data_IF_882116347372
#
_entry.id   IF_882116347372
#
_cell.length_a   1.000
_cell.length_b   1.000
_cell.length_c   1.000
_cell.angle_alpha   90.00
_cell.angle_beta   90.00
_cell.angle_gamma   90.00
#
_symmetry.space_group_name_H-M   'P 1'
#
loop_
_entity.id
_entity.type
_entity.pdbx_description
1 polymer ?
#
# COMPACT_ATOMS: atom_id res chain seq x y z
N UNK A 1 25.24 10.10 -5.19
CA UNK A 1 23.87 10.73 -5.24
C UNK A 1 23.50 9.67 -4.17
N UNK A 2 23.38 9.60 -2.91
CA UNK A 2 22.69 8.50 -2.14
C UNK A 2 21.57 8.95 -1.58
N UNK A 3 20.88 8.67 -1.98
CA UNK A 3 19.23 8.50 -1.60
C UNK A 3 19.13 7.86 -0.42
N UNK A 4 18.95 8.84 0.75
CA UNK A 4 19.02 7.99 1.98
C UNK A 4 17.54 8.19 1.97
N UNK A 5 16.75 7.03 2.21
CA UNK A 5 15.56 7.16 2.38
C UNK A 5 15.27 7.05 4.09
N UNK A 6 15.38 8.59 4.52
CA UNK A 6 15.25 8.45 5.77
C UNK A 6 13.83 8.70 6.45
N UNK A 7 13.25 7.57 6.59
CA UNK A 7 12.01 7.01 7.40
C UNK A 7 12.23 7.70 8.55
N UNK A 8 10.98 8.89 9.07
CA UNK A 8 11.30 9.81 10.24
C UNK A 8 10.17 9.12 10.97
N UNK A 9 10.64 8.52 12.10
CA UNK A 9 9.94 7.17 12.99
C UNK A 9 9.59 8.22 14.32
N UNK A 10 8.45 9.57 13.85
CA UNK A 10 8.15 10.17 15.20
C UNK A 10 6.33 10.12 14.91
N UNK A 11 5.82 9.37 15.23
CA UNK A 11 4.65 9.15 16.17
C UNK A 11 4.16 7.68 17.12
N UNK A 12 4.16 8.00 18.33
CA UNK A 12 3.26 7.38 19.38
C UNK A 12 3.04 5.82 18.55
N UNK A 13 3.98 4.89 19.46
CA UNK A 13 3.90 3.32 19.44
C UNK A 13 2.71 2.97 19.89
N UNK A 14 1.39 2.89 19.13
CA UNK A 14 0.03 2.53 20.08
C UNK A 14 0.56 1.80 18.52
N UNK A 15 1.19 0.58 19.76
CA UNK A 15 1.09 -0.83 18.46
C UNK A 15 0.23 -1.17 17.93
N UNK A 16 -0.13 -1.09 16.65
CA UNK A 16 -1.33 -0.88 15.92
C UNK A 16 -1.48 -2.86 16.27
N UNK A 17 -2.89 -3.48 16.51
CA UNK A 17 -2.37 -5.25 16.29
C UNK A 17 -2.25 -5.35 14.65
N UNK A 18 -1.85 -6.54 14.56
CA UNK A 18 -1.15 -7.04 13.11
C UNK A 18 -1.85 -6.58 11.73
N UNK A 19 -3.11 -6.64 11.78
CA UNK A 19 -3.85 -5.80 10.69
C UNK A 19 -3.75 -4.30 10.63
N UNK A 20 -3.67 -3.23 11.50
CA UNK A 20 -3.54 -2.45 11.28
C UNK A 20 -1.62 -1.70 10.84
N UNK A 21 -1.03 -2.85 11.29
CA UNK A 21 0.10 -2.90 11.05
C UNK A 21 0.73 -3.30 9.28
N UNK A 22 -0.29 -3.98 9.00
CA UNK A 22 -0.61 -4.06 7.57
C UNK A 22 -0.88 -3.54 6.76
N UNK A 23 -1.85 -3.01 6.76
CA UNK A 23 -2.78 -1.84 6.30
C UNK A 23 -2.13 -1.01 6.27
N UNK A 24 -1.16 -0.12 7.59
CA UNK A 24 -0.62 1.23 7.29
C UNK A 24 0.84 1.01 6.02
N UNK A 25 1.44 -0.49 6.74
CA UNK A 25 2.44 -0.59 5.11
C UNK A 25 1.62 -0.36 3.98
N UNK A 26 0.75 -1.21 3.65
CA UNK A 26 -0.01 -0.91 2.25
C UNK A 26 -0.35 0.39 1.69
N UNK A 27 -0.86 1.07 2.85
CA UNK A 27 -0.67 2.27 2.26
C UNK A 27 0.40 3.53 1.97
N UNK A 28 1.67 3.38 2.63
CA UNK A 28 2.60 3.56 2.74
C UNK A 28 3.27 3.54 1.53
N UNK A 29 3.59 1.81 0.70
CA UNK A 29 4.07 1.39 -0.55
C UNK A 29 3.30 1.72 -1.69
N UNK A 30 1.70 1.70 -1.37
CA UNK A 30 1.07 2.72 -2.64
C UNK A 30 1.11 3.97 -2.84
N UNK A 31 1.37 5.06 -1.95
CA UNK A 31 1.65 6.30 -2.15
C UNK A 31 2.80 6.54 -2.44
N UNK A 32 3.79 5.52 -2.32
CA UNK A 32 5.33 5.76 -2.79
C UNK A 32 5.62 5.36 -4.22
N UNK A 33 4.51 4.71 -5.25
CA UNK A 33 4.91 3.96 -6.03
C UNK A 33 3.89 5.09 -6.88
N UNK A 34 2.73 5.73 -6.37
CA UNK A 34 2.34 6.57 -6.89
C UNK A 34 2.83 7.98 -7.21
N UNK A 35 4.07 8.32 -6.33
CA UNK A 35 4.71 9.08 -6.43
C UNK A 35 5.82 9.09 -7.20
N UNK A 36 6.26 7.83 -7.45
CA UNK A 36 7.21 7.24 -8.41
C UNK A 36 6.94 7.26 -9.98
N UNK A 37 5.77 6.46 -9.83
CA UNK A 37 5.34 6.64 -11.47
C UNK A 37 4.02 6.87 -11.20
N UNK A 38 3.85 8.05 -11.56
CA UNK A 38 2.37 9.38 -12.32
C UNK A 38 1.97 8.52 -13.34
N UNK A 39 2.54 8.38 -14.34
CA UNK A 39 2.54 7.47 -15.18
C UNK A 39 1.34 6.03 -15.04
N UNK A 40 1.71 5.47 -14.25
CA UNK A 40 -0.04 4.69 -14.35
C UNK A 40 -1.16 5.34 -13.17
N UNK A 41 -0.86 6.36 -12.96
CA UNK A 41 -2.32 7.08 -12.66
C UNK A 41 -3.23 7.25 -13.50
N UNK A 42 -4.38 6.72 -13.87
CA UNK A 42 -5.20 7.30 -15.01
C UNK A 42 -5.95 8.71 -14.66
N UNK A 43 -6.89 9.24 -15.24
CA UNK A 43 -7.32 10.48 -15.45
C UNK A 43 -8.48 10.77 -14.29
N UNK A 44 -8.93 9.25 -14.14
CA UNK A 44 -9.96 8.90 -12.76
C UNK A 44 -8.95 8.81 -11.35
N UNK A 45 -8.21 8.82 -11.47
CA UNK A 45 -6.79 8.52 -9.84
C UNK A 45 -6.94 7.57 -9.68
N UNK A 46 -7.74 6.36 -10.37
CA UNK A 46 -7.57 5.16 -10.02
C UNK A 46 -6.10 4.75 -10.75
N UNK A 47 -5.22 3.58 -10.19
CA UNK A 47 -3.93 3.35 -10.31
C UNK A 47 -3.90 1.28 -10.47
N UNK A 48 -4.59 1.24 -11.68
CA UNK A 48 -4.47 -0.41 -11.93
C UNK A 48 -3.31 -1.33 -11.41
N UNK A 49 -2.92 -0.57 -12.21
CA UNK A 49 -1.08 -0.92 -11.70
C UNK A 49 -0.59 -1.60 -10.01
N UNK A 50 -1.11 -0.39 -9.54
CA UNK A 50 -0.80 -0.33 -8.06
C UNK A 50 -1.55 -1.61 -7.40
N UNK A 51 -2.98 -1.40 -8.04
CA UNK A 51 -3.65 -2.53 -7.59
C UNK A 51 -3.29 -4.16 -7.76
N UNK A 52 -2.90 -4.35 -8.57
CA UNK A 52 -1.88 -5.75 -8.54
C UNK A 52 -0.68 -6.20 -8.09
N UNK A 53 0.58 -4.89 -7.99
CA UNK A 53 1.15 -4.88 -6.60
C UNK A 53 0.69 -5.03 -5.07
N UNK A 54 -0.21 -4.65 -4.80
CA UNK A 54 -1.10 -4.73 -3.35
C UNK A 54 -1.08 -6.28 -3.35
N UNK A 55 -2.02 -6.73 -4.48
CA UNK A 55 -2.63 -7.64 -4.30
C UNK A 55 -1.94 -9.31 -4.35
N UNK A 56 -0.70 -8.98 -5.10
CA UNK A 56 0.92 -9.75 -5.37
C UNK A 56 0.83 -9.83 -3.79
N UNK A 57 1.19 -8.55 -3.01
CA UNK A 57 1.83 -8.16 -2.15
C UNK A 57 0.83 -9.40 -0.72
N UNK A 58 -0.39 -9.15 -0.92
CA UNK A 58 -1.66 -9.79 -0.08
C UNK A 58 -0.81 -11.00 -0.21
N UNK A 59 -0.79 -11.74 -1.20
CA UNK A 59 -0.82 -13.03 -1.83
C UNK A 59 0.35 -13.82 -0.82
N UNK A 60 1.74 -12.50 -1.35
CA UNK A 60 3.10 -13.12 -1.04
C UNK A 60 3.35 -13.33 1.21
N UNK A 61 2.09 -12.12 1.80
CA UNK A 61 1.97 -12.12 3.21
C UNK A 61 1.08 -13.20 3.51
N UNK A 62 0.62 -14.05 2.70
CA UNK A 62 -0.68 -14.72 3.03
C UNK A 62 -1.89 -14.06 3.51
N UNK A 63 -1.70 -12.69 3.75
CA UNK A 63 -3.20 -11.61 4.20
C UNK A 63 -4.29 -11.36 2.99
N UNK A 64 -5.49 -11.76 4.06
CA UNK A 64 -6.32 -11.75 2.76
C UNK A 64 -6.05 -9.83 1.95
N UNK A 65 -6.60 -9.77 0.87
CA UNK A 65 -6.32 -8.82 -0.34
C UNK A 65 -7.91 -7.81 0.23
N UNK A 66 -6.81 -6.80 0.28
CA UNK A 66 -8.29 -5.68 0.55
C UNK A 66 -9.41 -5.26 -0.27
N UNK A 67 -8.95 -6.16 -1.94
CA UNK A 67 -9.71 -5.74 -2.83
C UNK A 67 -10.53 -7.19 -3.33
N UNK A 68 -10.33 -8.06 -2.09
CA UNK A 68 -11.26 -9.46 -1.97
C UNK A 68 -12.38 -9.14 -1.39
N UNK A 69 -13.67 -7.93 -1.44
CA UNK A 69 -14.69 -7.97 -1.03
C UNK A 69 -15.56 -7.46 -1.93
N UNK A 70 -15.90 -8.03 -2.74
CA UNK A 70 -17.29 -8.33 -3.49
C UNK A 70 -18.12 -8.65 -3.03
N UNK A 71 -19.13 -7.92 -2.65
CA UNK A 71 -20.22 -8.25 -1.57
C UNK A 71 -21.18 -8.77 -2.92
N UNK A 72 -21.49 -10.12 -3.32
CA UNK A 72 -22.49 -10.20 -4.80
C UNK A 72 -23.92 -10.05 -3.88
N UNK A 73 -24.28 -9.15 -4.71
CA UNK A 73 -26.21 -8.79 -4.31
C UNK A 73 -27.58 -10.35 -4.51
#
# INVERSE_FOLDING_TARGET
>A
MAMLLIMKTDTSLSVPGPGHAYVQLQYEIREALRREHPEWIDPDGSCPTCEIYESRLAKLLSVPSPYEYQPAA
#
